data_IF_350545078864
#
_entry.id   IF_350545078864
#
_cell.length_a   1.000
_cell.length_b   1.000
_cell.length_c   1.000
_cell.angle_alpha   90.00
_cell.angle_beta   90.00
_cell.angle_gamma   90.00
#
_symmetry.space_group_name_H-M   'P 1'
#
loop_
_entity.id
_entity.type
_entity.pdbx_description
1 polymer ?
#
# COMPACT_ATOMS: atom_id res chain seq x y z
N UNK A 1 10.10 -12.95 -20.25
CA UNK A 1 8.96 -12.55 -19.07
C UNK A 1 7.68 -12.33 -19.76
N UNK A 2 6.27 -12.51 -19.31
CA UNK A 2 5.13 -12.75 -19.88
C UNK A 2 4.73 -11.27 -19.95
N UNK A 3 3.40 -11.04 -20.43
CA UNK A 3 2.99 -9.63 -20.42
C UNK A 3 2.21 -9.86 -18.64
N UNK A 4 1.60 -11.03 -18.71
CA UNK A 4 1.36 -11.37 -17.15
C UNK A 4 1.95 -11.08 -16.18
N UNK A 5 2.92 -11.81 -15.80
CA UNK A 5 3.97 -11.47 -14.64
C UNK A 5 4.66 -10.11 -15.08
N UNK A 6 4.68 -9.26 -15.74
CA UNK A 6 4.84 -8.17 -16.14
C UNK A 6 3.81 -7.09 -15.14
N UNK A 7 2.81 -7.63 -15.80
CA UNK A 7 1.05 -6.76 -15.07
C UNK A 7 1.34 -7.27 -13.60
N UNK A 8 1.71 -8.02 -13.44
CA UNK A 8 1.44 -8.43 -12.01
C UNK A 8 2.69 -7.81 -11.24
N UNK A 9 3.57 -7.59 -11.53
CA UNK A 9 5.05 -7.13 -11.00
C UNK A 9 5.02 -5.36 -11.04
N UNK A 10 3.95 -4.89 -11.73
CA UNK A 10 3.84 -3.69 -11.23
C UNK A 10 2.45 -3.28 -10.78
N UNK A 11 1.89 -4.41 -10.40
CA UNK A 11 1.01 -3.78 -9.61
C UNK A 11 1.21 -3.71 -8.09
N UNK A 12 2.62 -5.10 -7.85
CA UNK A 12 3.29 -5.31 -6.79
C UNK A 12 4.05 -4.19 -5.90
N UNK A 13 4.79 -3.58 -7.28
CA UNK A 13 5.13 -2.70 -6.98
C UNK A 13 4.64 -1.30 -6.56
N UNK A 14 3.90 -1.05 -7.31
CA UNK A 14 2.50 0.53 -6.94
C UNK A 14 2.34 0.00 -5.39
N UNK A 15 1.60 -1.33 -5.15
CA UNK A 15 1.43 -2.03 -3.71
C UNK A 15 2.66 -1.10 -2.72
N UNK A 16 3.73 -1.72 -3.17
CA UNK A 16 4.90 -1.37 -2.17
C UNK A 16 5.07 0.31 -2.03
N UNK A 17 5.29 1.21 -2.86
CA UNK A 17 5.35 2.32 -3.51
C UNK A 17 4.62 3.07 -2.48
N UNK A 18 3.11 2.50 -2.40
CA UNK A 18 2.15 3.16 -1.56
C UNK A 18 2.50 3.46 0.12
N UNK A 19 3.66 2.78 0.22
CA UNK A 19 4.30 2.93 1.74
C UNK A 19 5.43 3.91 1.73
N UNK A 20 5.94 3.98 0.68
CA UNK A 20 7.28 5.51 0.45
C UNK A 20 6.44 6.63 0.26
N UNK A 21 6.69 7.39 0.85
CA UNK A 21 5.89 8.90 1.33
C UNK A 21 6.35 9.52 -0.41
N UNK A 22 7.48 9.51 -1.46
CA UNK A 22 7.66 10.60 -2.78
C UNK A 22 6.94 9.81 -3.72
N UNK A 23 6.65 8.64 -3.59
CA UNK A 23 5.72 7.90 -4.83
C UNK A 23 4.49 7.47 -4.57
N UNK A 24 3.82 7.79 -3.07
CA UNK A 24 2.23 7.38 -2.57
C UNK A 24 1.30 7.96 -3.80
N UNK A 25 1.62 9.51 -4.26
CA UNK A 25 0.55 10.13 -5.03
C UNK A 25 0.15 9.63 -6.21
N UNK A 26 1.60 9.21 -6.93
CA UNK A 26 1.39 8.74 -8.04
C UNK A 26 1.09 6.83 -8.12
N UNK A 27 1.55 6.58 -6.81
CA UNK A 27 0.59 5.13 -7.00
C UNK A 27 -1.08 5.31 -6.38
N UNK A 28 -1.59 6.36 -5.87
CA UNK A 28 -2.75 6.15 -5.74
C UNK A 28 -3.59 6.70 -6.79
N UNK A 29 -2.96 7.36 -8.03
CA UNK A 29 -3.12 7.91 -9.39
C UNK A 29 -3.60 6.49 -10.18
N UNK A 30 -2.12 5.70 -10.48
CA UNK A 30 -2.33 4.48 -10.65
C UNK A 30 -3.56 3.53 -10.42
N UNK A 31 -4.10 3.93 -9.26
CA UNK A 31 -5.02 2.35 -8.62
C UNK A 31 -6.14 3.37 -8.61
N UNK A 32 -6.62 4.80 -8.83
CA UNK A 32 -7.53 5.18 -9.18
C UNK A 32 -8.12 5.81 -10.52
N UNK A 33 -6.89 5.40 -11.52
CA UNK A 33 -6.93 5.15 -12.86
C UNK A 33 -7.24 3.92 -13.79
N UNK A 34 -7.25 4.24 -14.95
CA UNK A 34 -7.21 3.30 -15.75
C UNK A 34 -6.04 1.84 -16.03
N UNK A 35 -5.42 2.45 -16.16
CA UNK A 35 -3.66 2.07 -15.61
C UNK A 35 -4.03 0.50 -14.76
N UNK A 36 -4.56 0.66 -13.72
CA UNK A 36 -4.69 -0.43 -12.29
C UNK A 36 -5.83 -1.03 -13.76
N UNK A 37 -6.65 -1.39 -13.83
CA UNK A 37 -7.62 -1.82 -14.92
C UNK A 37 -7.08 -2.45 -15.88
N UNK A 38 -6.11 -1.84 -16.67
CA UNK A 38 -5.16 -3.15 -17.87
C UNK A 38 -4.58 -3.71 -17.34
N UNK A 39 -3.72 -2.95 -16.30
CA UNK A 39 -2.83 -4.12 -15.54
C UNK A 39 -3.61 -5.54 -15.65
N UNK A 40 -3.88 -5.48 -14.38
CA UNK A 40 -5.34 -6.34 -13.64
C UNK A 40 -6.02 -7.09 -14.90
N UNK A 41 -6.13 -6.38 -16.00
CA UNK A 41 -6.77 -7.16 -17.14
C UNK A 41 -5.60 -8.47 -17.87
N UNK A 42 -4.76 -7.55 -17.86
CA UNK A 42 -3.19 -8.34 -18.40
C UNK A 42 -2.61 -9.70 -17.79
N UNK A 43 -3.08 -9.11 -16.16
CA UNK A 43 -2.66 -10.18 -14.84
C UNK A 43 -3.89 -11.33 -14.72
N UNK A 44 -5.19 -11.38 -15.17
CA UNK A 44 -5.91 -12.42 -15.41
C UNK A 44 -6.66 -12.01 -14.07
N UNK A 45 -6.53 -11.17 -13.55
CA UNK A 45 -7.76 -10.20 -12.68
C UNK A 45 -9.15 -11.05 -12.77
N UNK A 46 -9.76 -11.50 -12.01
CA UNK A 46 -11.14 -11.13 -11.72
C UNK A 46 -11.32 -9.93 -10.96
N UNK A 47 -13.00 -9.42 -11.05
CA UNK A 47 -13.54 -8.47 -10.87
C UNK A 47 -13.40 -8.33 -8.85
N UNK A 48 -13.22 -9.83 -8.20
CA UNK A 48 -13.49 -9.83 -6.68
C UNK A 48 -12.09 -9.76 -6.78
N UNK A 49 -11.10 -10.28 -7.23
CA UNK A 49 -9.32 -9.60 -7.14
C UNK A 49 -9.60 -8.33 -6.79
N UNK A 50 -9.97 -7.90 -8.06
CA UNK A 50 -9.43 -6.68 -8.35
C UNK A 50 -9.85 -5.20 -7.11
N UNK A 51 -11.11 -5.57 -6.61
CA UNK A 51 -12.15 -4.93 -5.45
C UNK A 51 -11.19 -5.44 -4.62
N UNK A 52 -10.76 -6.41 -4.29
CA UNK A 52 -10.04 -7.00 -2.91
C UNK A 52 -8.77 -5.93 -2.62
N UNK A 53 -7.74 -6.03 -4.01
CA UNK A 53 -6.85 -5.07 -3.92
C UNK A 53 -6.88 -3.68 -4.07
N UNK A 54 -7.86 -2.94 -4.37
CA UNK A 54 -8.75 -1.81 -4.42
C UNK A 54 -8.81 -1.24 -3.27
N UNK A 55 -9.75 -1.97 -2.11
CA UNK A 55 -9.76 -2.50 -1.02
C UNK A 55 -8.64 -2.31 0.17
N UNK A 56 -7.68 -2.94 0.00
CA UNK A 56 -6.55 -2.87 0.34
C UNK A 56 -5.89 -1.73 0.49
N UNK A 57 -5.91 -1.01 -1.05
CA UNK A 57 -5.16 0.04 -1.02
C UNK A 57 -5.82 1.63 -0.40
N UNK A 58 -7.41 1.42 -0.51
CA UNK A 58 -8.13 2.27 0.43
C UNK A 58 -7.35 2.04 1.65
N UNK A 59 -7.44 1.15 2.14
CA UNK A 59 -7.47 1.19 4.40
C UNK A 59 -5.89 1.98 3.97
N UNK A 60 -4.88 1.52 3.49
CA UNK A 60 -3.90 2.28 4.00
C UNK A 60 -3.70 3.54 3.52
N UNK A 61 -4.16 4.37 2.40
CA UNK A 61 -4.94 5.47 2.29
C UNK A 61 -5.49 6.33 3.22
N UNK A 62 -6.23 5.94 4.05
CA UNK A 62 -6.95 6.28 4.79
C UNK A 62 -6.46 5.82 6.40
N UNK A 63 -5.47 5.25 6.35
CA UNK A 63 -4.49 5.72 7.53
C UNK A 63 -3.48 6.29 7.44
N UNK A 64 -2.79 6.70 6.61
CA UNK A 64 -1.66 7.83 6.17
C UNK A 64 -2.52 9.06 6.85
N UNK A 65 -3.35 9.71 6.24
CA UNK A 65 -4.49 10.34 5.70
C UNK A 65 -4.06 10.82 7.71
N UNK A 66 -4.85 9.92 8.45
CA UNK A 66 -5.31 10.17 10.14
C UNK A 66 -3.67 10.30 10.68
N UNK A 67 -2.24 10.14 9.84
CA UNK A 67 -1.56 10.45 10.79
C UNK A 67 -1.05 11.78 10.36
N UNK A 68 -1.14 12.40 9.50
CA UNK A 68 -1.01 13.75 8.62
C UNK A 68 -2.31 14.72 8.91
N UNK A 69 -2.65 14.50 9.39
CA UNK A 69 -3.73 15.14 10.31
C UNK A 69 -3.98 15.08 11.53
N UNK A 70 -3.44 14.21 12.39
CA UNK A 70 -2.97 14.47 13.40
C UNK A 70 -2.36 15.59 14.58
N UNK A 71 -1.85 16.82 13.64
CA UNK A 71 -1.37 17.67 14.42
C UNK A 71 -2.38 19.31 14.26
N UNK A 72 -3.53 19.25 14.80
CA UNK A 72 -3.75 20.29 15.52
C UNK A 72 -5.71 20.24 15.48
N UNK A 73 -5.98 19.53 16.86
CA UNK A 73 -6.75 19.84 17.55
C UNK A 73 -6.55 18.95 19.02
N UNK A 74 -6.63 19.54 20.25
CA UNK A 74 -6.91 19.57 21.34
C UNK A 74 -8.33 18.85 21.58
N UNK A 75 -8.76 17.89 22.24
CA UNK A 75 -9.47 17.89 23.61
C UNK A 75 -9.55 16.10 23.73
N UNK A 76 -9.23 15.73 25.07
CA UNK A 76 -9.59 15.12 25.80
C UNK A 76 -10.64 13.70 26.05
N UNK A 77 -9.68 12.54 26.47
CA UNK A 77 -10.36 11.34 26.87
C UNK A 77 -9.73 10.16 26.01
N UNK A 78 -9.37 9.21 26.12
CA UNK A 78 -9.20 7.65 27.13
C UNK A 78 -9.53 7.09 26.97
N UNK A 79 -7.97 5.88 27.11
CA UNK A 79 -7.62 4.58 26.58
C UNK A 79 -7.16 3.74 26.01
N UNK A 80 -6.09 3.57 26.20
CA UNK A 80 -5.43 1.95 26.16
C UNK A 80 -5.30 1.67 24.34
N UNK A 81 -4.06 2.18 24.03
CA UNK A 81 -3.20 0.59 23.47
C UNK A 81 -2.34 0.35 24.62
N UNK A 82 -1.35 -0.49 24.39
CA UNK A 82 -0.40 -1.18 23.28
C UNK A 82 -0.44 -2.48 22.77
N UNK A 83 0.28 -3.03 22.09
CA UNK A 83 1.42 -2.87 20.75
C UNK A 83 1.63 -3.72 20.31
N UNK A 84 2.13 -3.27 18.62
CA UNK A 84 2.84 -4.49 17.78
C UNK A 84 4.30 -4.17 17.71
N UNK A 85 4.77 -4.67 18.19
CA UNK A 85 6.62 -4.70 18.16
C UNK A 85 6.46 -5.99 17.19
N UNK A 86 6.73 -5.44 15.85
CA UNK A 86 6.50 -6.46 14.71
C UNK A 86 7.77 -5.66 13.40
N UNK A 87 8.57 -5.19 13.79
CA UNK A 87 9.78 -4.68 13.03
C UNK A 87 11.16 -4.58 13.15
N UNK A 88 11.82 -5.75 13.84
CA UNK A 88 13.57 -5.38 14.04
C UNK A 88 13.18 -7.17 13.59
N UNK A 89 13.60 -8.01 12.52
CA UNK A 89 13.95 -9.28 12.17
C UNK A 89 14.59 -9.22 10.92
N UNK A 90 14.44 -7.88 10.36
CA UNK A 90 14.94 -8.35 8.23
C UNK A 90 16.32 -7.39 8.35
N UNK A 91 16.55 -6.93 9.49
CA UNK A 91 18.14 -6.34 9.19
C UNK A 91 19.66 -6.53 9.40
N UNK A 92 19.50 -8.07 9.90
CA UNK A 92 20.91 -8.75 10.33
C UNK A 92 21.75 -9.81 9.14
N UNK A 93 20.46 -10.16 7.82
CA UNK A 93 20.65 -11.18 7.15
C UNK A 93 21.56 -9.99 5.79
N UNK A 94 22.28 -9.10 5.99
CA UNK A 94 23.10 -8.81 4.84
C UNK A 94 24.61 -8.28 5.47
N UNK A 95 25.47 -8.92 6.34
CA UNK A 95 26.40 -8.27 6.76
C UNK A 95 27.61 -9.68 6.96
N UNK A 96 27.58 -10.58 6.25
CA UNK A 96 28.36 -11.75 5.67
C UNK A 96 28.03 -11.61 4.47
N UNK A 97 29.06 -10.75 3.59
CA UNK A 97 30.25 -11.60 2.53
C UNK A 97 31.52 -11.09 3.12
#
# INVERSE_FOLDING_TARGET
MSLKGLAEGIILQSIEDLWSEPHRAECIAFFAGSEFNICAEIAGMNLSEQVKVLNLVKTVVDDTVKITTGSTKSCSGGGKKPARTARKAYRHLQAVH
#
